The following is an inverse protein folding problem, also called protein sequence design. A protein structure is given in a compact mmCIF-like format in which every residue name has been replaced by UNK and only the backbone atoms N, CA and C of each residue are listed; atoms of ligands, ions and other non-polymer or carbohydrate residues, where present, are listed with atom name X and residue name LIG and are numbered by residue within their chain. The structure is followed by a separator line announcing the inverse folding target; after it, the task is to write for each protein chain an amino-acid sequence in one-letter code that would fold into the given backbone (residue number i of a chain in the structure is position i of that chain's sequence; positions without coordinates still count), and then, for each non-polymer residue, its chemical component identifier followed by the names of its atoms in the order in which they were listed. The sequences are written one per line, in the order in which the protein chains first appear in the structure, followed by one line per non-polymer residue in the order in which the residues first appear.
data_IF_640608589551
#
_entry.id   IF_640608589551
#
_cell.length_a   1.000
_cell.length_b   1.000
_cell.length_c   1.000
_cell.angle_alpha   90.00
_cell.angle_beta   90.00
_cell.angle_gamma   90.00
#
_symmetry.space_group_name_H-M   'P 1'
#
loop_
_entity.id
_entity.type
_entity.pdbx_description
1 polymer ?
#
# COMPACT_ATOMS: atom_id res chain seq x y z
N UNK A 1 -33.22 6.47 -10.44
CA UNK A 1 -32.27 5.67 -10.48
C UNK A 1 -31.23 6.14 -9.48
N UNK A 2 -30.74 5.57 -8.37
CA UNK A 2 -30.14 6.06 -7.24
C UNK A 2 -28.52 6.22 -7.79
N UNK A 3 -27.75 7.17 -7.87
CA UNK A 3 -26.77 7.49 -8.95
C UNK A 3 -25.79 6.96 -7.62
N UNK A 4 -25.04 5.67 -8.20
CA UNK A 4 -23.99 4.72 -7.82
C UNK A 4 -23.05 5.68 -7.56
N UNK A 5 -22.58 6.47 -6.34
CA UNK A 5 -21.48 6.74 -6.15
C UNK A 5 -20.30 5.85 -6.56
N UNK A 6 -18.68 7.12 -7.08
CA UNK A 6 -17.84 6.24 -7.32
C UNK A 6 -17.34 5.54 -6.29
N UNK A 7 -16.53 4.75 -6.62
CA UNK A 7 -15.48 4.41 -5.43
C UNK A 7 -14.33 5.06 -5.31
N UNK A 8 -14.07 5.20 -4.21
CA UNK A 8 -12.85 5.97 -3.67
C UNK A 8 -12.21 5.38 -3.08
N UNK A 9 -10.06 5.46 -4.07
CA UNK A 9 -9.09 4.77 -4.06
C UNK A 9 -8.11 6.43 -3.62
N UNK A 10 -7.57 5.62 -2.27
CA UNK A 10 -6.81 6.66 -1.60
C UNK A 10 -5.57 5.91 -2.00
N UNK A 11 -3.92 7.14 -2.66
CA UNK A 11 -3.30 6.85 -2.93
C UNK A 11 -2.43 7.30 -2.18
N UNK A 12 -1.30 6.32 -1.37
CA UNK A 12 -0.21 6.48 0.01
C UNK A 12 0.95 5.77 -0.86
N UNK A 13 1.91 7.10 -1.80
CA UNK A 13 3.13 6.70 -2.28
C UNK A 13 3.79 6.02 -1.10
N UNK A 14 3.95 6.51 0.22
CA UNK A 14 5.02 6.50 1.16
C UNK A 14 6.51 7.03 0.35
N UNK A 15 7.62 6.31 0.50
CA UNK A 15 8.72 6.81 0.05
C UNK A 15 9.86 5.41 -1.15
N UNK A 16 11.44 5.69 -1.00
CA UNK A 16 11.92 5.26 -1.78
C UNK A 16 11.51 5.06 -3.60
N UNK A 17 10.83 4.01 -4.06
CA UNK A 17 10.44 3.63 -4.91
C UNK A 17 9.08 3.66 -5.07
N UNK A 18 8.18 4.02 -4.31
CA UNK A 18 6.96 3.85 -4.16
C UNK A 18 6.50 5.20 -4.89
N UNK A 19 6.62 6.36 -5.01
CA UNK A 19 6.21 7.21 -5.83
C UNK A 19 5.87 6.81 -7.20
N UNK A 20 7.27 6.74 -7.71
CA UNK A 20 7.26 5.60 -9.25
C UNK A 20 6.16 5.03 -9.67
N UNK A 21 6.50 4.00 -8.56
CA UNK A 21 5.44 2.57 -8.56
C UNK A 21 3.98 2.95 -8.63
N UNK A 22 3.68 3.85 -7.88
CA UNK A 22 1.97 4.25 -7.72
C UNK A 22 1.93 5.06 -8.57
N UNK A 23 2.52 6.14 -9.40
CA UNK A 23 2.51 6.64 -10.36
C UNK A 23 1.94 5.89 -11.97
N UNK A 24 2.61 4.84 -11.79
CA UNK A 24 2.46 3.70 -13.07
C UNK A 24 1.48 2.60 -12.48
N UNK A 25 1.01 2.39 -11.11
CA UNK A 25 -0.50 2.07 -11.10
C UNK A 25 -1.13 3.34 -11.59
N UNK A 26 -1.50 4.28 -10.99
CA UNK A 26 -2.27 5.01 -10.98
C UNK A 26 -2.52 5.35 -12.46
N UNK A 27 -1.37 4.97 -13.44
CA UNK A 27 -1.77 5.65 -15.16
C UNK A 27 -2.73 4.50 -15.57
N UNK A 28 -2.45 3.35 -15.10
CA UNK A 28 -3.03 1.71 -15.55
C UNK A 28 -4.84 2.31 -14.87
N UNK A 29 -4.82 2.76 -13.77
CA UNK A 29 -6.16 2.33 -13.29
C UNK A 29 -7.30 3.90 -14.01
N UNK A 30 -6.51 4.74 -14.71
CA UNK A 30 -6.88 5.68 -15.69
C UNK A 30 -6.59 4.99 -16.65
N UNK A 31 -6.39 4.28 -17.63
CA UNK A 31 -6.40 4.03 -18.54
C UNK A 31 -7.74 2.82 -18.45
N UNK A 32 -7.83 1.94 -17.60
CA UNK A 32 -9.27 1.51 -17.65
C UNK A 32 -10.28 2.01 -17.06
N UNK A 33 -10.71 3.24 -17.22
CA UNK A 33 -11.55 4.26 -16.91
C UNK A 33 -12.57 4.27 -18.03
N UNK A 34 -13.91 3.85 -17.91
CA UNK A 34 -15.01 3.81 -18.90
C UNK A 34 -16.45 3.48 -18.42
N UNK A 35 -17.39 3.03 -19.22
CA UNK A 35 -18.42 3.18 -18.73
C UNK A 35 -18.80 1.94 -17.58
N UNK A 36 -17.77 1.06 -17.59
CA UNK A 36 -17.80 -0.10 -16.83
C UNK A 36 -17.32 0.14 -15.56
N UNK A 37 -16.33 0.90 -15.33
CA UNK A 37 -15.61 1.27 -14.32
C UNK A 37 -14.84 2.84 -14.18
N UNK A 38 -15.13 3.49 -12.66
CA UNK A 38 -14.24 4.76 -12.81
C UNK A 38 -14.35 4.91 -11.46
N UNK A 39 -13.22 6.06 -11.10
CA UNK A 39 -13.18 5.94 -9.31
C UNK A 39 -12.74 7.68 -9.05
N UNK A 40 -13.31 7.92 -7.73
CA UNK A 40 -12.59 9.62 -7.57
C UNK A 40 -11.40 8.85 -6.72
N UNK A 41 -10.05 9.81 -6.71
CA UNK A 41 -8.68 9.88 -6.40
C UNK A 41 -8.74 10.22 -4.93
N UNK A 42 -8.43 10.19 -3.99
CA UNK A 42 -7.52 10.67 -2.71
C UNK A 42 -6.29 10.51 -2.77
N UNK A 43 -5.61 12.01 -2.87
CA UNK A 43 -4.41 12.19 -3.13
C UNK A 43 -3.86 12.10 -1.62
N UNK A 44 -3.15 11.17 -1.08
CA UNK A 44 -1.93 12.05 0.38
C UNK A 44 -0.90 12.62 -0.37
N UNK A 45 -0.56 13.57 0.50
CA UNK A 45 0.71 14.57 0.69
C UNK A 45 1.67 13.44 0.77
N UNK A 46 2.50 13.38 0.05
CA UNK A 46 4.34 13.06 0.23
C UNK A 46 4.90 12.40 1.41
N UNK A 47 4.47 12.94 2.37
CA UNK A 47 4.79 13.09 3.92
C UNK A 47 4.00 12.42 4.66
N UNK A 48 2.67 11.58 4.13
CA UNK A 48 1.42 11.13 4.42
C UNK A 48 1.74 9.84 5.54
N UNK A 49 3.07 9.25 5.03
CA UNK A 49 3.47 8.22 5.48
C UNK A 49 4.81 7.67 5.63
N UNK A 50 5.51 6.48 6.50
CA UNK A 50 6.61 5.99 6.63
C UNK A 50 7.66 6.87 7.28
N UNK A 51 8.76 6.69 6.38
CA UNK A 51 10.26 7.57 7.28
C UNK A 51 9.61 8.97 6.95
N UNK A 52 9.38 9.45 5.97
CA UNK A 52 8.94 10.85 5.41
C UNK A 52 7.78 11.02 6.59
N UNK A 53 6.87 10.75 7.29
CA UNK A 53 5.68 10.86 8.02
C UNK A 53 6.53 11.26 9.42
N UNK A 54 7.51 10.50 9.83
CA UNK A 54 8.47 9.92 10.87
C UNK A 54 9.09 11.35 11.03
N UNK A 55 10.08 11.57 9.87
CA UNK A 55 10.42 12.74 10.03
C UNK A 55 9.56 14.35 10.11
N UNK A 56 8.46 14.29 9.52
CA UNK A 56 7.83 15.66 9.80
C UNK A 56 6.78 15.76 10.79
N UNK A 57 6.09 14.22 11.36
CA UNK A 57 5.10 14.58 12.71
C UNK A 57 5.36 13.59 13.66
N UNK A 58 6.77 12.76 13.59
CA UNK A 58 7.24 12.01 14.82
C UNK A 58 6.72 10.77 14.83
N UNK A 59 5.93 10.82 13.67
CA UNK A 59 4.95 9.18 13.57
C UNK A 59 4.61 8.55 12.14
N UNK A 60 5.10 7.10 12.01
CA UNK A 60 5.07 6.79 10.80
C UNK A 60 3.81 6.71 9.69
N UNK A 61 2.81 6.85 10.39
CA UNK A 61 1.23 6.73 10.38
C UNK A 61 0.44 7.78 11.27
N UNK A 62 0.71 8.78 10.93
CA UNK A 62 -0.42 10.37 11.66
C UNK A 62 -1.69 9.92 11.18
N UNK A 63 -2.44 10.44 12.42
CA UNK A 63 -4.04 10.25 12.41
C UNK A 63 -5.11 10.56 10.78
N UNK A 64 -4.39 11.65 10.39
CA UNK A 64 -4.79 12.49 9.18
C UNK A 64 -5.05 11.08 8.24
N UNK A 65 -3.82 10.46 8.17
CA UNK A 65 -3.43 9.34 6.74
C UNK A 65 -4.17 8.26 7.19
N UNK A 66 -4.07 7.64 8.16
CA UNK A 66 -5.63 6.59 8.31
C UNK A 66 -6.58 7.30 8.41
N UNK A 67 -7.02 8.53 8.44
CA UNK A 67 -8.89 9.32 8.09
C UNK A 67 -9.25 9.24 6.89
N UNK A 68 -7.91 9.53 6.32
CA UNK A 68 -7.68 9.42 4.39
C UNK A 68 -8.13 8.06 4.53
N UNK A 69 -7.49 7.11 4.95
CA UNK A 69 -7.57 5.67 4.27
C UNK A 69 -8.85 4.79 4.87
N UNK A 70 -9.42 5.47 5.84
CA UNK A 70 -10.45 5.27 5.93
C UNK A 70 -11.73 5.42 5.53
N UNK A 71 -11.54 6.85 4.89
CA UNK A 71 -12.79 7.50 3.94
C UNK A 71 -12.81 6.79 2.52
N UNK A 72 -12.02 5.85 2.12
CA UNK A 72 -11.91 5.69 0.92
C UNK A 72 -12.43 4.08 0.70
N UNK A 73 -12.88 3.13 -0.04
CA UNK A 73 -13.38 2.31 -0.12
C UNK A 73 -11.70 1.07 -0.60
N UNK A 74 -10.52 2.23 -1.26
CA UNK A 74 -9.35 0.74 -1.01
C UNK A 74 -8.46 1.98 -1.10
N UNK A 75 -7.09 1.26 -1.04
CA UNK A 75 -5.73 1.65 -1.13
C UNK A 75 -4.60 1.53 -1.50
N UNK A 76 -4.46 2.28 -2.20
CA UNK A 76 -3.16 1.64 -3.50
C UNK A 76 -1.59 2.83 -2.68
N UNK A 77 -1.22 1.13 -1.61
CA UNK A 77 -0.10 1.65 -1.43
C UNK A 77 1.34 1.30 -1.74
N UNK A 78 2.14 2.43 -1.53
CA UNK A 78 3.40 2.43 -2.53
C UNK A 78 4.39 1.56 -1.63
N UNK A 79 5.61 1.96 -1.40
CA UNK A 79 6.22 0.99 -0.40
C UNK A 79 6.78 2.29 0.95
N UNK A 80 7.20 1.43 2.15
CA UNK A 80 7.75 1.93 3.00
C UNK A 80 9.14 1.48 3.24
N UNK A 81 10.32 1.99 4.12
CA UNK A 81 11.18 1.25 4.54
C UNK A 81 12.50 2.52 4.20
N UNK A 82 13.15 2.83 5.09
CA UNK A 82 14.56 3.62 4.85
C UNK A 82 15.66 3.03 5.59
N UNK A 83 16.65 2.93 5.68
CA UNK A 83 17.58 2.60 6.11
C UNK A 83 18.23 3.05 7.14
N UNK A 84 17.74 4.56 7.35
CA UNK A 84 18.34 5.61 8.30
C UNK A 84 17.52 5.59 9.23
N UNK A 85 16.42 5.00 9.35
CA UNK A 85 15.15 4.98 10.37
C UNK A 85 15.39 3.96 10.68
N UNK A 86 16.48 3.00 10.49
CA UNK A 86 16.85 1.26 11.40
C UNK A 86 17.08 0.87 12.73
N UNK A 87 17.73 2.37 13.07
CA UNK A 87 18.38 2.80 14.50
C UNK A 87 17.27 3.10 15.59
N UNK A 88 15.88 3.39 14.96
CA UNK A 88 14.62 4.15 15.64
C UNK A 88 14.28 3.00 16.35
N UNK A 89 13.83 3.32 17.38
CA UNK A 89 13.07 2.29 18.14
C UNK A 89 11.52 1.94 17.79
N UNK A 90 11.05 0.41 17.42
CA UNK A 90 10.53 0.05 16.62
C UNK A 90 9.22 0.48 16.47
N UNK A 91 8.27 1.32 17.51
CA UNK A 91 7.35 1.66 17.57
C UNK A 91 7.57 3.21 16.39
N UNK A 92 8.29 3.88 15.80
CA UNK A 92 8.66 5.03 15.11
C UNK A 92 9.45 4.32 13.66
N UNK A 93 9.44 3.12 13.64
CA UNK A 93 10.30 2.56 12.19
C UNK A 93 9.20 2.95 10.79
N UNK A 94 9.74 2.90 9.60
CA UNK A 94 8.55 3.21 8.62
C UNK A 94 8.02 1.63 8.41
N UNK A 95 8.22 0.95 8.40
CA UNK A 95 7.16 -0.47 8.97
C UNK A 95 6.23 -0.43 9.38
N UNK A 96 6.15 0.27 10.42
CA UNK A 96 4.36 0.32 11.76
C UNK A 96 4.15 0.88 10.70
N UNK A 97 4.10 1.49 9.72
CA UNK A 97 2.96 2.03 9.19
C UNK A 97 1.98 1.02 8.44
N UNK A 98 2.40 0.09 7.34
CA UNK A 98 1.59 -1.01 6.98
C UNK A 98 0.61 -1.40 7.92
N UNK A 99 1.39 -1.80 9.53
CA UNK A 99 0.86 -2.84 10.22
C UNK A 99 -0.33 -1.91 11.07
N UNK A 100 -0.31 -0.34 11.12
CA UNK A 100 -1.21 0.44 11.62
C UNK A 100 -2.20 0.45 10.34
N UNK A 101 -2.35 0.80 9.47
CA UNK A 101 -3.24 0.80 8.37
C UNK A 101 -3.90 -0.64 8.51
N UNK A 102 -3.57 -1.92 8.42
CA UNK A 102 -4.28 -3.09 8.34
C UNK A 102 -5.15 -3.08 9.70
N UNK A 103 -4.38 -2.73 11.11
CA UNK A 103 -5.28 -2.41 11.71
C UNK A 103 -6.10 -1.80 11.61
N UNK A 104 -5.78 -0.38 11.78
CA UNK A 104 -7.17 0.82 11.17
C UNK A 104 -7.94 0.53 10.48
N UNK A 105 -7.97 -0.02 9.82
CA UNK A 105 -8.53 -0.47 8.25
C UNK A 105 -9.61 -2.15 8.77
N UNK A 106 -9.23 -2.75 9.94
CA UNK A 106 -9.79 -3.82 9.66
C UNK A 106 -9.22 -4.88 8.80
N UNK A 107 -8.56 -4.76 8.18
CA UNK A 107 -7.81 -6.04 7.08
C UNK A 107 -7.45 -7.29 8.25
N UNK A 108 -8.26 -8.21 7.49
CA UNK A 108 -8.19 -9.61 8.22
C UNK A 108 -6.85 -11.02 7.53
N UNK A 109 -6.68 -10.16 6.58
CA UNK A 109 -6.22 -11.54 4.92
C UNK A 109 -5.31 -10.40 4.76
N UNK A 110 -4.15 -11.20 4.09
CA UNK A 110 -2.96 -10.86 3.53
C UNK A 110 -2.69 -11.62 2.29
N UNK A 111 -3.08 -11.09 1.15
CA UNK A 111 -2.99 -12.22 0.28
C UNK A 111 -1.92 -11.65 -0.76
N UNK A 112 -0.41 -12.54 -1.01
CA UNK A 112 0.48 -12.71 -2.00
C UNK A 112 0.20 -13.32 -3.10
N UNK A 113 0.30 -12.69 -4.15
CA UNK A 113 0.14 -13.80 -5.54
C UNK A 113 1.57 -13.70 -6.20
N UNK A 114 2.10 -14.87 -5.98
CA UNK A 114 3.36 -15.51 -6.74
C UNK A 114 3.01 -16.40 -8.01
N UNK A 115 3.62 -15.56 -8.78
CA UNK A 115 3.61 -16.50 -10.52
C UNK A 115 5.05 -16.79 -10.62
N UNK A 116 5.13 -18.01 -10.77
CA UNK A 116 6.38 -19.15 -11.08
C UNK A 116 6.40 -19.46 -12.74
N UNK A 117 7.39 -18.69 -13.13
CA UNK A 117 6.94 -18.93 -14.80
C UNK A 117 8.60 -19.19 -15.12
N UNK A 118 8.74 -19.82 -16.34
CA UNK A 118 9.80 -20.65 -17.07
C UNK A 118 11.05 -21.24 -16.14
N UNK A 119 12.32 -21.36 -16.27
CA UNK A 119 13.18 -21.88 -15.75
C UNK A 119 13.39 -21.84 -14.25
N UNK A 120 12.55 -21.15 -13.73
CA UNK A 120 12.63 -20.77 -12.15
C UNK A 120 11.05 -21.83 -11.53
N UNK A 121 10.92 -22.77 -12.29
CA UNK A 121 9.80 -23.39 -11.95
C UNK A 121 10.42 -24.71 -11.15
N UNK A 122 11.59 -25.42 -11.91
CA UNK A 122 11.91 -26.48 -11.14
C UNK A 122 13.16 -25.94 -10.32
N UNK A 123 13.51 -24.95 -9.81
CA UNK A 123 14.81 -24.27 -9.47
C UNK A 123 14.41 -24.11 -7.44
N UNK A 124 13.09 -24.01 -7.39
CA UNK A 124 13.03 -23.22 -5.83
C UNK A 124 12.10 -23.86 -5.12
N UNK A 125 11.80 -25.33 -6.13
CA UNK A 125 10.45 -25.80 -5.18
C UNK A 125 11.10 -26.78 -4.37
N UNK A 126 10.37 -26.88 -2.80
CA UNK A 126 11.03 -27.94 -2.16
C UNK A 126 10.58 -29.47 -2.44
N UNK A 127 11.37 -30.53 -3.15
CA UNK A 127 10.67 -31.56 -3.63
C UNK A 127 10.16 -32.29 -2.90
N UNK A 128 10.08 -32.23 -1.84
CA UNK A 128 8.51 -32.87 -0.75
C UNK A 128 7.87 -31.67 0.24
N UNK A 129 6.77 -31.35 0.24
CA UNK A 129 5.81 -30.92 1.27
C UNK A 129 6.22 -32.35 2.50
N UNK A 130 6.63 -31.53 4.00
CA UNK A 130 6.50 -32.33 4.74
C UNK A 130 5.30 -32.85 5.15
N UNK A 131 4.18 -34.00 5.04
CA UNK A 131 2.86 -34.40 5.45
C UNK A 131 1.93 -35.03 4.49
N UNK A 132 2.41 -35.50 3.27
CA UNK A 132 1.56 -36.35 2.79
C UNK A 132 2.07 -37.64 2.67
#
# INVERSE_FOLDING_TARGET
MATQRLPRIAFLPGEGVGPEVVAQARRVLCALRGPGFDFEALDAPANAVGALATDAWGEPLPPATLALAQSADAVLFGSVGDPRHDHLPVHLRPERAILGLRRGLGLYASLRHIAITGPLETANLPTSMPGQ
#
